data_IF_407653299315
#
_entry.id   IF_407653299315
#
_cell.length_a   1.000
_cell.length_b   1.000
_cell.length_c   1.000
_cell.angle_alpha   90.00
_cell.angle_beta   90.00
_cell.angle_gamma   90.00
#
_symmetry.space_group_name_H-M   'P 1'
#
loop_
_entity.id
_entity.type
_entity.pdbx_description
1 polymer ?
#
# COMPACT_ATOMS: atom_id res chain seq x y z
N UNK A 1 75.60 18.61 1.80
CA UNK A 1 74.21 18.96 3.19
C UNK A 1 72.85 18.46 2.36
N UNK A 2 72.45 18.85 1.18
CA UNK A 2 71.27 18.40 0.74
C UNK A 2 70.40 17.12 0.30
N UNK A 3 71.24 16.41 0.81
CA UNK A 3 70.97 14.96 0.83
C UNK A 3 70.19 14.81 2.68
N UNK A 4 70.68 15.41 3.05
CA UNK A 4 70.49 15.61 5.02
C UNK A 4 68.90 16.25 4.62
N UNK A 5 68.41 17.09 3.93
CA UNK A 5 67.51 18.07 3.52
C UNK A 5 66.39 16.84 3.06
N UNK A 6 66.56 16.21 1.71
CA UNK A 6 65.54 15.33 1.53
C UNK A 6 65.20 14.58 2.48
N UNK A 7 65.47 14.10 3.10
CA UNK A 7 65.38 12.51 4.04
C UNK A 7 64.62 13.40 5.20
N UNK A 8 64.83 14.29 6.00
CA UNK A 8 63.78 14.99 6.34
C UNK A 8 62.41 15.59 6.29
N UNK A 9 62.48 15.73 4.80
CA UNK A 9 61.15 16.12 4.08
C UNK A 9 60.75 14.96 3.65
N UNK A 10 60.82 13.52 3.64
CA UNK A 10 60.45 12.33 2.89
C UNK A 10 60.19 11.79 4.51
N UNK A 11 60.38 11.77 5.74
CA UNK A 11 59.89 11.52 7.40
C UNK A 11 58.96 12.62 7.48
N UNK A 12 59.14 13.94 7.25
CA UNK A 12 57.81 14.68 7.17
C UNK A 12 56.75 14.19 6.32
N UNK A 13 56.55 14.16 5.22
CA UNK A 13 55.83 13.48 4.38
C UNK A 13 55.13 11.75 4.77
N UNK A 14 55.68 11.45 5.57
CA UNK A 14 55.53 10.14 5.84
C UNK A 14 54.49 9.88 7.16
N UNK A 15 55.24 11.28 7.91
CA UNK A 15 54.33 11.36 9.45
C UNK A 15 53.11 12.55 8.95
N UNK A 16 52.86 13.19 7.90
CA UNK A 16 51.69 13.96 7.93
C UNK A 16 50.68 12.58 7.04
N UNK A 17 51.01 12.19 6.26
CA UNK A 17 50.19 10.95 5.83
C UNK A 17 49.72 10.11 6.75
N UNK A 18 50.08 9.26 7.75
CA UNK A 18 50.07 8.36 8.58
C UNK A 18 49.00 9.50 10.10
N UNK A 19 48.94 10.42 9.96
CA UNK A 19 48.26 11.51 10.80
C UNK A 19 47.19 11.70 10.23
N UNK A 20 47.18 12.30 8.56
CA UNK A 20 46.04 11.91 7.80
C UNK A 20 44.85 10.85 7.81
N UNK A 21 45.60 9.66 8.08
CA UNK A 21 44.60 8.65 7.82
C UNK A 21 43.97 8.05 9.18
N UNK A 22 44.93 8.08 10.43
CA UNK A 22 44.22 8.10 11.51
C UNK A 22 43.18 8.81 11.94
N UNK A 23 43.25 10.67 11.86
CA UNK A 23 42.63 11.15 11.71
C UNK A 23 41.38 10.83 10.78
N UNK A 24 41.36 10.14 9.77
CA UNK A 24 40.65 9.74 9.15
C UNK A 24 39.65 9.07 9.72
N UNK A 25 40.32 7.75 10.21
CA UNK A 25 39.60 6.93 10.57
C UNK A 25 38.78 7.07 12.40
N UNK A 26 39.50 7.83 12.97
CA UNK A 26 38.96 8.40 14.33
C UNK A 26 37.55 9.42 13.81
N UNK A 27 37.26 9.88 12.87
CA UNK A 27 36.31 10.85 12.54
C UNK A 27 35.35 9.68 12.19
N UNK A 28 35.82 9.04 11.10
CA UNK A 28 34.77 7.79 10.26
C UNK A 28 33.93 6.85 11.47
N UNK A 29 34.92 6.55 12.32
CA UNK A 29 34.36 6.12 13.86
C UNK A 29 33.65 6.32 14.12
N UNK A 30 34.07 7.68 14.96
CA UNK A 30 33.56 8.56 15.99
C UNK A 30 31.93 9.02 15.25
N UNK A 31 31.91 9.22 14.15
CA UNK A 31 30.74 9.24 13.35
C UNK A 31 29.60 8.25 13.24
N UNK A 32 30.22 7.27 13.06
CA UNK A 32 29.05 5.79 12.56
C UNK A 32 29.04 5.80 14.07
N UNK A 33 29.74 5.73 15.38
CA UNK A 33 29.14 5.54 16.42
C UNK A 33 28.01 6.54 16.54
N UNK A 34 28.36 7.18 16.55
CA UNK A 34 27.29 8.21 17.03
C UNK A 34 25.78 8.20 16.02
N UNK A 35 25.65 7.22 14.62
CA UNK A 35 24.99 7.04 13.93
C UNK A 35 23.85 6.03 14.51
N UNK A 36 25.24 4.55 14.79
CA UNK A 36 24.42 3.65 15.21
C UNK A 36 23.88 3.64 16.64
N UNK A 37 23.77 4.52 17.04
CA UNK A 37 23.76 4.91 19.04
C UNK A 37 22.35 5.69 18.29
N UNK A 38 22.20 6.42 17.53
CA UNK A 38 20.68 7.16 17.09
C UNK A 38 20.42 6.45 16.24
N UNK A 39 20.15 5.38 15.66
CA UNK A 39 19.73 4.86 14.65
C UNK A 39 19.01 3.72 16.24
N UNK A 40 19.75 3.05 16.97
CA UNK A 40 19.54 2.49 18.27
C UNK A 40 18.45 2.83 19.25
N UNK A 41 18.58 4.11 19.21
CA UNK A 41 17.87 5.20 19.86
C UNK A 41 16.01 4.80 19.53
N UNK A 42 16.20 5.39 18.31
CA UNK A 42 15.14 5.51 17.17
C UNK A 42 14.32 4.13 17.36
N UNK A 43 14.95 3.17 17.09
CA UNK A 43 14.62 2.29 17.28
C UNK A 43 13.55 1.18 18.30
N UNK A 44 14.59 1.85 19.50
CA UNK A 44 14.31 1.54 20.61
C UNK A 44 12.98 2.36 21.03
N UNK A 45 12.96 3.66 20.82
CA UNK A 45 11.85 4.58 20.60
C UNK A 45 10.49 4.32 19.83
N UNK A 46 10.90 3.38 18.36
CA UNK A 46 9.79 3.37 18.12
C UNK A 46 8.80 1.69 18.52
N UNK A 47 10.14 0.82 19.01
CA UNK A 47 9.55 -0.26 19.43
C UNK A 47 8.82 0.13 21.14
N UNK A 48 8.82 0.82 21.51
CA UNK A 48 8.44 1.28 22.94
C UNK A 48 6.97 2.27 22.39
N UNK A 49 7.04 3.00 21.23
CA UNK A 49 5.63 3.25 20.66
C UNK A 49 4.31 2.38 20.42
N UNK A 50 5.16 1.32 19.64
CA UNK A 50 4.45 -0.04 19.26
C UNK A 50 3.66 -0.88 20.20
N UNK A 51 4.82 -0.91 21.72
CA UNK A 51 4.03 -1.61 22.82
C UNK A 51 3.00 -0.85 23.71
N UNK A 52 3.33 0.85 23.39
CA UNK A 52 2.37 1.76 23.95
C UNK A 52 1.02 1.58 23.48
N UNK A 53 1.09 1.60 22.18
CA UNK A 53 -0.09 1.27 20.97
C UNK A 53 -0.51 0.14 21.18
N UNK A 54 -0.12 -0.58 21.34
CA UNK A 54 -0.91 -2.29 21.53
C UNK A 54 -1.67 -1.99 23.06
N UNK A 55 -0.81 -1.73 23.58
CA UNK A 55 -0.97 -1.56 25.07
C UNK A 55 -2.37 -1.01 25.36
N UNK A 56 -2.81 0.69 24.80
CA UNK A 56 -3.29 1.35 24.50
C UNK A 56 -4.79 0.10 23.76
N UNK A 57 -4.58 -0.09 22.39
CA UNK A 57 -5.22 -0.57 21.83
C UNK A 57 -6.08 -2.11 23.00
N UNK A 58 -5.48 -3.04 23.22
CA UNK A 58 -5.74 -3.65 24.09
C UNK A 58 -6.68 -3.53 25.41
N UNK A 59 -6.29 -2.42 25.91
CA UNK A 59 -6.61 -1.67 27.20
C UNK A 59 -8.53 -0.98 26.61
N UNK A 60 -8.08 -0.03 25.59
CA UNK A 60 -9.36 0.42 24.76
C UNK A 60 -10.70 -0.65 24.70
N UNK A 61 -10.10 -2.10 24.06
CA UNK A 61 -10.76 -3.38 23.68
C UNK A 61 -11.49 -3.86 24.98
N UNK A 62 -10.77 -4.19 25.72
CA UNK A 62 -10.55 -4.56 27.23
C UNK A 62 -12.09 -3.76 27.53
N UNK A 63 -11.95 -2.85 28.14
CA UNK A 63 -13.00 -1.37 28.03
C UNK A 63 -14.65 -1.54 27.17
N UNK A 64 -14.30 -1.80 25.92
CA UNK A 64 -14.97 -1.74 24.75
C UNK A 64 -16.01 -2.74 25.16
N UNK A 65 -15.06 -3.94 25.82
CA UNK A 65 -15.96 -5.05 26.32
C UNK A 65 -17.09 -4.92 27.61
N UNK A 66 -16.59 -4.27 28.34
CA UNK A 66 -17.14 -3.28 29.62
C UNK A 66 -18.36 -2.29 29.25
N UNK A 67 -18.14 -1.70 27.96
CA UNK A 67 -19.18 -0.31 27.79
C UNK A 67 -19.67 -0.65 26.22
N UNK A 68 -20.25 -1.50 25.92
CA UNK A 68 -20.58 -1.77 24.90
C UNK A 68 -21.58 -0.54 23.51
N UNK A 69 -22.20 -0.31 24.67
CA UNK A 69 -23.35 1.15 24.93
C UNK A 69 -22.49 2.50 24.54
N UNK A 70 -21.37 2.74 24.91
CA UNK A 70 -20.81 3.71 25.00
C UNK A 70 -19.71 4.07 23.69
N UNK A 71 -19.40 2.85 22.79
CA UNK A 71 -18.78 2.41 21.95
C UNK A 71 -19.15 2.72 20.65
N UNK A 72 -20.57 1.74 20.34
CA UNK A 72 -21.31 2.13 19.17
C UNK A 72 -21.36 2.55 18.65
N UNK A 73 -21.41 4.01 18.75
CA UNK A 73 -21.67 5.48 18.76
C UNK A 73 -20.20 5.74 17.73
N UNK A 74 -19.45 5.47 18.11
CA UNK A 74 -17.89 5.51 17.81
C UNK A 74 -17.67 5.07 16.66
N UNK A 75 -17.74 3.40 16.40
CA UNK A 75 -17.77 2.37 16.03
C UNK A 75 -18.16 2.80 14.55
N UNK A 76 -19.29 2.88 15.05
CA UNK A 76 -20.73 3.33 13.66
C UNK A 76 -20.50 4.20 13.06
N UNK A 77 -19.34 5.39 13.40
CA UNK A 77 -18.62 6.41 13.18
C UNK A 77 -17.75 6.46 12.17
N UNK A 78 -17.12 5.35 12.61
CA UNK A 78 -15.86 5.07 11.92
C UNK A 78 -15.96 4.19 10.80
N UNK A 79 -17.07 3.09 10.52
CA UNK A 79 -17.31 2.30 10.07
C UNK A 79 -17.87 3.44 9.16
N UNK A 80 -18.81 3.78 9.01
CA UNK A 80 -19.07 4.77 7.77
C UNK A 80 -18.18 6.26 6.90
N UNK A 81 -17.13 6.27 8.01
CA UNK A 81 -16.01 7.69 7.70
C UNK A 81 -15.50 6.46 6.91
N UNK A 82 -14.97 5.92 7.13
CA UNK A 82 -13.98 4.56 6.53
C UNK A 82 -14.93 3.49 4.72
N UNK A 83 -15.77 3.65 5.13
CA UNK A 83 -16.97 3.34 3.85
C UNK A 83 -16.95 4.87 2.93
N UNK A 84 -17.07 5.55 3.61
CA UNK A 84 -17.15 7.12 2.72
C UNK A 84 -15.61 7.61 1.83
N UNK A 85 -14.39 6.96 2.84
CA UNK A 85 -13.17 6.50 2.92
C UNK A 85 -13.11 5.41 1.10
N UNK A 86 -13.16 4.61 1.44
CA UNK A 86 -13.39 3.38 0.62
C UNK A 86 -14.03 3.94 -0.86
N UNK A 87 -15.33 4.41 -0.45
CA UNK A 87 -16.07 4.38 -1.91
C UNK A 87 -15.30 5.79 -2.84
N UNK A 88 -14.63 7.02 -1.80
CA UNK A 88 -14.18 8.04 -3.00
C UNK A 88 -12.74 7.49 -3.40
N UNK A 89 -11.63 6.33 -2.55
CA UNK A 89 -10.87 5.37 -2.90
C UNK A 89 -11.07 4.82 -4.14
N UNK A 90 -12.15 4.49 -4.45
CA UNK A 90 -12.31 3.41 -5.58
C UNK A 90 -13.21 4.42 -6.40
N UNK A 91 -13.94 5.41 -6.23
CA UNK A 91 -14.22 6.39 -7.78
C UNK A 91 -13.59 7.08 -8.18
N UNK A 92 -12.08 7.46 -7.57
CA UNK A 92 -10.71 8.37 -7.83
C UNK A 92 -9.63 7.39 -8.38
N UNK A 93 -9.14 6.22 -7.88
CA UNK A 93 -8.20 5.44 -7.98
C UNK A 93 -8.17 4.25 -7.99
N UNK A 94 -9.37 3.32 -7.85
CA UNK A 94 -9.33 2.04 -8.18
C UNK A 94 -9.43 2.09 -9.91
N UNK A 95 -10.44 2.69 -10.53
CA UNK A 95 -10.57 2.42 -12.11
C UNK A 95 -9.38 2.81 -12.40
N UNK A 96 -8.57 3.49 -12.62
CA UNK A 96 -7.14 3.94 -12.66
C UNK A 96 -6.48 2.67 -12.54
N UNK A 97 -6.24 2.31 -11.14
CA UNK A 97 -5.10 0.79 -10.81
C UNK A 97 -5.79 0.07 -11.47
N UNK A 98 -7.31 -0.19 -11.77
CA UNK A 98 -7.55 -1.50 -12.81
C UNK A 98 -7.23 -1.28 -14.60
N UNK A 99 -7.27 0.22 -14.86
CA UNK A 99 -6.95 0.39 -16.08
C UNK A 99 -5.45 0.24 -16.18
N UNK A 100 -4.71 0.90 -15.38
CA UNK A 100 -3.30 0.05 -15.16
C UNK A 100 -2.35 -1.04 -14.80
N UNK A 101 -2.88 -1.84 -14.42
CA UNK A 101 -2.70 -3.25 -13.69
C UNK A 101 -2.95 -4.29 -15.02
N UNK A 102 -3.88 -3.86 -16.25
CA UNK A 102 -4.06 -4.12 -17.65
C UNK A 102 -2.59 -4.13 -18.75
N UNK A 103 -1.99 -3.06 -18.46
CA UNK A 103 -0.76 -2.71 -19.21
C UNK A 103 0.32 -3.28 -18.73
N UNK A 104 0.93 -4.09 -19.73
CA UNK A 104 2.27 -4.85 -19.54
C UNK A 104 3.65 -3.26 -19.17
N UNK A 105 3.75 -3.36 -18.10
CA UNK A 105 4.73 -2.34 -17.20
C UNK A 105 6.26 -2.75 -17.76
N UNK A 106 6.48 -4.00 -17.90
CA UNK A 106 7.71 -4.56 -18.20
C UNK A 106 8.06 -3.84 -19.56
N UNK A 107 7.04 -4.24 -20.66
CA UNK A 107 6.90 -3.38 -22.15
C UNK A 107 7.49 -2.32 -21.62
N UNK A 108 6.54 -1.64 -21.33
CA UNK A 108 6.35 0.12 -21.33
C UNK A 108 7.45 0.26 -20.94
N UNK A 109 8.05 0.26 -19.91
CA UNK A 109 9.12 0.54 -18.96
C UNK A 109 10.62 0.39 -19.74
N UNK A 110 10.70 -0.98 -21.10
CA UNK A 110 11.40 -1.01 -21.87
C UNK A 110 11.55 -0.36 -23.52
N UNK A 111 10.23 0.41 -23.55
CA UNK A 111 10.08 1.58 -24.51
C UNK A 111 10.62 2.70 -24.21
N UNK A 112 10.43 2.47 -22.92
CA UNK A 112 10.46 4.31 -22.44
C UNK A 112 11.87 4.69 -22.48
N UNK A 113 12.69 3.53 -21.82
CA UNK A 113 14.27 3.60 -21.99
C UNK A 113 14.73 3.34 -22.86
N UNK A 114 13.97 2.94 -23.95
CA UNK A 114 14.46 3.19 -25.84
C UNK A 114 13.79 4.93 -26.58
N UNK A 115 13.95 5.09 -25.49
CA UNK A 115 13.11 7.12 -25.86
C UNK A 115 11.85 6.88 -27.01
N UNK A 116 11.21 5.72 -26.90
CA UNK A 116 9.60 5.82 -27.90
C UNK A 116 8.74 7.22 -27.02
N UNK A 117 8.64 8.38 -27.72
CA UNK A 117 8.24 8.94 -27.68
C UNK A 117 6.85 9.09 -27.10
N UNK A 118 5.73 7.39 -28.35
CA UNK A 118 4.21 7.59 -27.69
C UNK A 118 4.26 6.19 -26.44
N UNK A 119 4.80 5.39 -26.00
CA UNK A 119 5.06 5.27 -24.91
C UNK A 119 5.63 6.19 -23.54
N UNK A 120 6.58 7.07 -23.62
CA UNK A 120 6.45 8.19 -22.80
C UNK A 120 5.32 9.14 -22.62
N UNK A 121 4.33 9.68 -23.64
CA UNK A 121 2.95 10.50 -23.88
C UNK A 121 2.05 9.39 -22.94
N UNK A 122 2.01 8.30 -23.57
CA UNK A 122 1.23 6.92 -22.93
C UNK A 122 1.55 6.84 -21.04
N UNK A 123 2.10 6.80 -21.27
CA UNK A 123 2.89 7.41 -18.90
C UNK A 123 2.20 8.32 -18.52
N UNK A 124 2.72 9.72 -19.33
CA UNK A 124 2.29 10.74 -18.91
C UNK A 124 0.66 10.90 -18.84
N UNK A 125 0.14 10.77 -19.68
CA UNK A 125 -1.03 10.70 -19.90
C UNK A 125 -1.93 10.00 -18.56
N UNK A 126 -1.44 8.64 -18.36
CA UNK A 126 -2.10 8.17 -16.85
C UNK A 126 -1.67 8.78 -15.40
N UNK A 127 -0.45 9.15 -15.46
CA UNK A 127 0.33 10.03 -14.79
C UNK A 127 -0.50 11.00 -14.24
N UNK A 128 -0.62 12.24 -15.17
CA UNK A 128 -1.32 13.55 -15.05
C UNK A 128 -3.07 12.93 -14.28
N UNK A 129 -3.05 11.73 -14.37
CA UNK A 129 -4.64 12.02 -13.26
C UNK A 129 -4.30 11.06 -12.52
N UNK A 130 -2.73 11.02 -11.87
CA UNK A 130 -2.96 10.79 -10.10
C UNK A 130 -2.32 11.42 -9.48
N UNK A 131 -3.50 11.98 -8.91
CA UNK A 131 -3.37 12.67 -7.73
C UNK A 131 -2.65 12.20 -5.97
N UNK A 132 -1.20 12.26 -6.05
CA UNK A 132 -0.99 11.73 -5.15
C UNK A 132 -1.13 12.58 -3.82
N UNK A 133 -1.23 13.89 -3.62
CA UNK A 133 -1.64 14.57 -2.58
C UNK A 133 -2.90 14.18 -2.11
N UNK A 134 -4.27 14.08 -2.91
CA UNK A 134 -5.00 13.60 -2.50
C UNK A 134 -5.50 12.07 -2.43
N UNK A 135 -4.24 11.10 -2.86
CA UNK A 135 -4.42 9.63 -2.26
C UNK A 135 -3.99 9.92 -0.62
N UNK A 136 -3.12 10.70 -0.10
CA UNK A 136 -2.38 10.30 0.88
C UNK A 136 -2.81 11.47 2.07
N UNK A 137 -4.08 12.24 1.73
CA UNK A 137 -4.65 12.82 2.33
C UNK A 137 -6.39 11.67 2.95
N UNK A 138 -6.64 11.38 1.54
CA UNK A 138 -7.64 9.90 1.99
C UNK A 138 -7.33 9.32 2.80
N UNK A 139 -6.11 8.08 2.63
CA UNK A 139 -5.51 7.71 3.49
C UNK A 139 -4.68 7.68 5.04
N UNK A 140 -4.25 9.42 4.89
CA UNK A 140 -4.44 9.51 6.62
C UNK A 140 -5.62 9.87 7.48
N UNK A 141 -6.96 10.03 6.50
CA UNK A 141 -8.00 10.19 7.16
C UNK A 141 -8.65 8.52 7.79
N UNK A 142 -8.55 7.77 6.90
CA UNK A 142 -8.44 6.90 7.26
C UNK A 142 -7.53 5.73 8.97
N UNK A 143 -6.53 6.31 8.70
CA UNK A 143 -5.55 5.79 9.87
C UNK A 143 -6.27 6.42 11.07
N UNK A 144 -6.85 8.18 11.22
CA UNK A 144 -7.17 8.59 12.46
C UNK A 144 -8.89 7.78 12.66
N UNK A 145 -9.13 6.77 11.54
CA UNK A 145 -10.20 5.68 12.44
C UNK A 145 -10.18 4.67 12.64
N UNK A 146 -8.89 4.04 12.26
CA UNK A 146 -8.32 3.19 13.01
C UNK A 146 -8.40 2.27 14.30
N UNK A 147 -8.25 3.03 15.06
CA UNK A 147 -8.58 2.88 16.88
C UNK A 147 -9.88 2.30 17.14
N UNK A 148 -10.89 2.98 16.17
CA UNK A 148 -12.70 2.57 16.24
C UNK A 148 -12.61 1.49 15.41
N UNK A 149 -11.80 0.51 14.72
CA UNK A 149 -12.23 -0.71 13.44
C UNK A 149 -11.92 -1.65 14.11
N UNK A 150 -13.10 -2.71 13.92
CA UNK A 150 -12.28 -4.27 13.86
C UNK A 150 -10.92 -4.04 13.56
N UNK A 151 -9.80 -5.23 13.85
CA UNK A 151 -8.89 -5.50 12.84
C UNK A 151 -9.30 -6.11 11.39
N UNK A 152 -10.22 -7.00 11.51
CA UNK A 152 -10.22 -7.70 10.16
C UNK A 152 -10.56 -6.58 8.89
N UNK A 153 -11.60 -5.76 9.38
CA UNK A 153 -12.02 -4.76 8.13
C UNK A 153 -11.05 -3.59 8.42
N UNK A 154 -10.07 -3.56 9.47
CA UNK A 154 -8.52 -2.16 8.82
C UNK A 154 -7.88 -3.21 7.84
N UNK A 155 -7.42 -4.62 8.22
CA UNK A 155 -7.23 -5.51 7.28
C UNK A 155 -7.45 -5.73 6.02
N UNK A 156 -8.72 -5.36 5.95
CA UNK A 156 -9.22 -5.88 4.05
C UNK A 156 -8.80 -4.49 3.95
N UNK A 157 -9.45 -3.45 4.57
CA UNK A 157 -9.23 -1.77 3.65
C UNK A 157 -7.49 -1.57 3.05
N UNK A 158 -6.54 -2.32 4.08
CA UNK A 158 -5.12 -1.86 3.91
C UNK A 158 -4.77 -2.61 3.17
N UNK A 159 -5.10 -3.72 2.77
CA UNK A 159 -4.70 -4.42 2.00
C UNK A 159 -4.96 -4.15 0.31
N UNK A 160 -6.57 -3.86 0.23
CA UNK A 160 -6.72 -2.79 -0.87
C UNK A 160 -6.30 -1.58 -1.35
N UNK A 161 -6.15 -0.69 -0.18
CA UNK A 161 -5.31 0.54 -0.41
C UNK A 161 -3.99 0.58 -0.81
N UNK A 162 -3.31 -0.87 -0.37
CA UNK A 162 -1.64 -0.98 -0.42
C UNK A 162 -1.52 -1.83 -1.97
N UNK A 163 -2.69 -2.64 -2.47
CA UNK A 163 -2.38 -3.09 -3.82
C UNK A 163 -3.30 -1.77 -5.32
N UNK A 164 -3.62 -1.14 -4.39
CA UNK A 164 -3.64 0.43 -5.51
C UNK A 164 -2.64 0.97 -5.11
N UNK A 165 -1.80 1.48 -4.53
CA UNK A 165 -0.93 2.36 -3.95
C UNK A 165 0.72 1.27 -4.64
N UNK A 166 0.76 0.12 -4.63
CA UNK A 166 1.42 -0.43 -5.39
C UNK A 166 1.47 -0.48 -7.44
N UNK A 167 0.07 -0.28 -7.66
CA UNK A 167 -0.08 -0.13 -9.25
C UNK A 167 0.21 1.22 -9.54
N UNK A 168 0.15 1.92 -8.49
CA UNK A 168 0.15 4.07 -8.68
C UNK A 168 1.69 3.98 -8.28
N UNK A 169 2.57 3.11 -7.56
CA UNK A 169 4.02 3.46 -7.33
C UNK A 169 4.47 3.12 -8.26
N UNK A 170 4.20 1.79 -9.13
CA UNK A 170 4.49 1.30 -10.37
C UNK A 170 4.76 2.27 -11.68
N UNK A 171 3.92 2.69 -11.97
CA UNK A 171 3.66 3.74 -13.10
C UNK A 171 4.32 4.57 -13.02
N UNK A 172 4.46 5.76 -11.96
CA UNK A 172 5.17 6.84 -11.30
C UNK A 172 6.58 6.57 -11.70
N UNK A 173 6.80 5.48 -10.76
CA UNK A 173 8.23 5.47 -10.97
C UNK A 173 8.49 4.68 -12.46
N UNK A 174 8.19 4.55 -13.46
CA UNK A 174 8.27 3.89 -14.86
C UNK A 174 7.69 5.54 -15.59
N UNK A 175 7.18 5.89 -15.46
CA UNK A 175 6.98 7.86 -15.96
C UNK A 175 8.71 8.43 -15.73
N UNK A 176 9.08 7.94 -14.57
CA UNK A 176 10.40 8.59 -14.24
C UNK A 176 11.52 7.79 -14.99
N UNK A 177 11.30 6.83 -15.63
CA UNK A 177 12.45 6.20 -16.79
C UNK A 177 13.04 5.37 -15.88
N UNK A 178 12.23 4.66 -14.67
CA UNK A 178 13.25 3.87 -13.77
C UNK A 178 12.85 2.65 -13.20
N UNK A 179 13.18 1.50 -12.71
CA UNK A 179 13.06 0.33 -12.44
C UNK A 179 12.23 0.28 -10.96
N UNK A 180 10.75 -0.02 -11.69
CA UNK A 180 9.73 0.05 -10.67
C UNK A 180 10.21 -1.12 -9.24
N UNK A 181 11.01 -1.82 -9.89
CA UNK A 181 11.08 -3.35 -8.71
C UNK A 181 12.06 -2.86 -7.65
N UNK A 182 13.08 -1.89 -8.23
CA UNK A 182 13.85 -0.97 -7.27
C UNK A 182 13.44 -0.78 -6.35
N UNK A 183 11.83 0.28 -6.31
CA UNK A 183 11.57 1.17 -5.78
C UNK A 183 10.06 0.66 -4.99
N UNK A 184 9.77 -0.25 -4.86
CA UNK A 184 8.57 -1.13 -4.45
C UNK A 184 9.25 -2.33 -3.87
N UNK A 185 8.89 -2.46 -2.32
CA UNK A 185 8.92 -3.43 -1.09
C UNK A 185 8.26 -4.64 -1.40
N UNK A 186 7.96 -5.60 -3.36
CA UNK A 186 7.64 -6.04 -3.32
C UNK A 186 7.37 -7.44 -2.78
N UNK A 187 8.28 -7.70 -1.89
CA UNK A 187 8.22 -9.40 -1.34
C UNK A 187 7.18 -9.15 -0.04
N UNK A 188 7.91 -7.94 0.61
CA UNK A 188 6.91 -7.63 1.85
C UNK A 188 5.65 -7.18 1.64
N UNK A 189 4.80 -6.75 0.10
CA UNK A 189 3.77 -6.49 -0.05
C UNK A 189 2.73 -8.11 -0.50
N UNK A 190 3.98 -8.82 -1.82
CA UNK A 190 3.17 -10.48 -1.33
C UNK A 190 2.91 -10.85 -0.68
N UNK A 191 4.19 -10.85 1.01
CA UNK A 191 3.50 -11.44 1.59
C UNK A 191 2.61 -11.43 3.10
N UNK A 192 2.02 -9.84 3.11
CA UNK A 192 1.31 -9.18 3.64
C UNK A 192 0.23 -9.34 2.84
N UNK A 193 -0.21 -9.39 1.01
CA UNK A 193 -1.40 -9.88 0.47
C UNK A 193 -2.09 -10.93 0.69
N UNK A 194 -0.73 -12.00 0.64
CA UNK A 194 -0.70 -13.36 1.15
C UNK A 194 -1.63 -13.74 2.51
N UNK A 195 -1.21 -13.12 3.24
CA UNK A 195 -2.19 -13.16 4.71
C UNK A 195 -3.18 -12.38 4.85
N UNK A 196 -3.78 -12.03 3.87
CA UNK A 196 -4.87 -11.36 3.88
C UNK A 196 -6.38 -11.71 2.85
N UNK A 197 -5.56 -12.31 1.76
CA UNK A 197 -6.20 -12.96 0.77
C UNK A 197 -6.08 -14.53 0.85
N UNK A 198 -6.70 -15.47 1.16
CA UNK A 198 -7.17 -16.99 0.79
C UNK A 198 -6.70 -17.06 -1.36
N UNK A 199 -5.99 -18.19 -1.23
CA UNK A 199 -5.67 -18.59 -2.57
C UNK A 199 -4.82 -17.45 -3.19
N UNK A 200 -4.39 -16.55 -2.77
CA UNK A 200 -3.59 -16.08 -2.87
C UNK A 200 -2.27 -16.60 -3.55
N UNK A 201 -1.70 -15.94 -4.77
CA UNK A 201 -0.63 -16.44 -5.44
C UNK A 201 0.76 -15.73 -5.86
N UNK A 202 0.27 -14.53 -6.07
CA UNK A 202 1.71 -13.81 -5.86
C UNK A 202 0.69 -11.92 -6.26
N UNK A 203 2.01 -11.25 -6.41
CA UNK A 203 1.28 -9.66 -6.31
C UNK A 203 1.58 -9.50 -8.26
N UNK A 204 1.31 -10.21 -9.02
CA UNK A 204 1.07 -9.88 -10.56
C UNK A 204 0.18 -9.09 -10.89
N UNK A 205 0.60 -8.20 -11.56
CA UNK A 205 -0.68 -6.98 -12.65
C UNK A 205 -1.29 -7.33 -13.30
N UNK A 206 -1.29 -8.44 -13.40
CA UNK A 206 -2.78 -9.34 -14.27
C UNK A 206 -3.72 -9.46 -13.27
N UNK A 207 -3.64 -10.00 -12.17
CA UNK A 207 -4.25 -10.80 -11.12
C UNK A 207 -4.88 -9.78 -9.91
N UNK A 208 -4.12 -8.21 -10.06
CA UNK A 208 -4.46 -7.53 -8.79
C UNK A 208 -6.18 -7.02 -9.06
N UNK A 209 -6.81 -6.78 -10.07
CA UNK A 209 -8.28 -6.24 -10.23
C UNK A 209 -9.17 -7.68 -9.56
N UNK A 210 -8.79 -8.94 -9.82
CA UNK A 210 -9.28 -9.95 -9.39
C UNK A 210 -9.68 -9.88 -7.39
N UNK A 211 -8.26 -9.60 -7.05
CA UNK A 211 -7.79 -9.12 -5.55
C UNK A 211 -8.71 -8.24 -4.96
N UNK A 212 -8.69 -6.87 -5.43
CA UNK A 212 -9.44 -5.88 -5.53
C UNK A 212 -10.68 -5.81 -5.41
N UNK A 213 -11.29 -6.63 -6.55
CA UNK A 213 -12.85 -7.38 -6.24
C UNK A 213 -13.20 -7.96 -4.91
N UNK A 214 -12.03 -9.21 -4.97
CA UNK A 214 -12.42 -9.69 -3.97
C UNK A 214 -12.11 -9.45 -2.65
N UNK A 215 -11.01 -8.37 -1.96
CA UNK A 215 -11.01 -7.62 -0.93
C UNK A 215 -12.48 -6.33 -0.83
N UNK A 216 -12.79 -5.94 -1.42
CA UNK A 216 -13.86 -5.19 -1.67
C UNK A 216 -15.04 -5.89 -0.97
N UNK A 217 -15.35 -7.17 -1.72
CA UNK A 217 -16.67 -7.91 -0.77
C UNK A 217 -16.49 -8.63 0.16
N UNK A 218 -15.29 -8.87 0.40
CA UNK A 218 -15.24 -9.39 2.03
C UNK A 218 -15.41 -7.94 3.11
N UNK A 219 -15.00 -6.81 2.60
CA UNK A 219 -15.25 -5.60 3.37
C UNK A 219 -16.36 -5.27 3.61
N UNK A 220 -17.58 -5.15 2.50
CA UNK A 220 -18.68 -5.53 3.04
C UNK A 220 -19.08 -6.22 3.55
N UNK A 221 -18.98 -7.54 3.42
CA UNK A 221 -19.39 -8.62 4.38
C UNK A 221 -19.29 -8.55 5.68
N UNK A 222 -17.89 -7.79 6.05
CA UNK A 222 -17.51 -7.90 7.50
C UNK A 222 -18.10 -6.43 8.18
N UNK A 223 -18.32 -5.17 6.93
CA UNK A 223 -19.29 -4.28 7.53
C UNK A 223 -20.63 -4.35 8.01
N UNK A 224 -21.47 -5.13 6.92
CA UNK A 224 -22.45 -5.71 7.42
C UNK A 224 -23.07 -6.57 8.48
N UNK A 225 -21.88 -7.48 8.55
CA UNK A 225 -21.55 -8.20 9.87
C UNK A 225 -22.03 -7.44 10.95
N UNK A 226 -21.55 -6.06 11.10
CA UNK A 226 -21.01 -5.44 12.15
C UNK A 226 -22.41 -4.57 12.02
N UNK A 227 -22.95 -4.54 11.35
CA UNK A 227 -24.14 -3.53 11.31
C UNK A 227 -25.32 -3.99 11.61
N UNK A 228 -25.70 -5.18 11.38
CA UNK A 228 -26.89 -6.35 10.97
C UNK A 228 -26.99 -6.81 12.83
N UNK A 229 -28.04 -6.38 13.47
CA UNK A 229 -27.99 -7.45 14.69
C UNK A 229 -28.25 -9.07 14.66
N UNK A 230 -27.39 -9.55 14.32
CA UNK A 230 -27.64 -11.29 15.07
C UNK A 230 -28.23 -12.24 14.30
N UNK A 231 -29.09 -11.55 13.34
CA UNK A 231 -29.70 -12.29 12.05
C UNK A 231 -29.46 -12.92 10.64
N UNK A 232 -27.42 -13.33 11.11
CA UNK A 232 -26.52 -12.89 9.84
C UNK A 232 -27.02 -14.47 8.88
N UNK A 233 -27.48 -15.59 10.04
CA UNK A 233 -27.73 -16.38 8.82
C UNK A 233 -28.93 -16.15 7.82
N UNK A 234 -30.20 -15.94 8.66
CA UNK A 234 -31.13 -15.48 7.66
C UNK A 234 -30.99 -14.52 6.67
N UNK A 235 -29.70 -13.56 6.93
CA UNK A 235 -29.58 -12.12 5.48
C UNK A 235 -28.80 -12.63 4.93
N UNK A 236 -27.66 -13.60 4.83
CA UNK A 236 -26.73 -13.93 4.27
C UNK A 236 -27.34 -15.27 3.06
N UNK A 237 -28.43 -15.39 3.99
CA UNK A 237 -28.97 -16.83 2.62
C UNK A 237 -29.86 -15.90 1.56
N UNK A 238 -30.45 -14.77 2.37
CA UNK A 238 -31.51 -13.60 1.21
C UNK A 238 -30.41 -12.95 0.57
N UNK A 239 -29.14 -12.38 0.99
CA UNK A 239 -28.07 -12.09 0.11
C UNK A 239 -27.72 -12.45 -0.77
N UNK A 240 -27.42 -13.73 -0.85
CA UNK A 240 -27.09 -15.25 -1.87
C UNK A 240 -28.15 -14.88 -2.82
N UNK A 241 -29.36 -15.49 -2.14
CA UNK A 241 -30.92 -15.21 -3.46
C UNK A 241 -31.23 -14.00 -4.40
N UNK A 242 -30.64 -12.77 -3.43
CA UNK A 242 -30.55 -11.48 -4.39
C UNK A 242 -29.11 -11.53 -5.22
N UNK A 243 -28.12 -12.34 -4.85
CA UNK A 243 -27.02 -12.47 -5.70
C UNK A 243 -26.91 -13.00 -6.97
N UNK A 244 -27.72 -14.21 -6.91
CA UNK A 244 -28.45 -14.80 -7.90
C UNK A 244 -29.64 -14.37 -8.52
N UNK A 245 -29.91 -14.03 -8.18
CA UNK A 245 -31.04 -13.03 -8.79
C UNK A 245 -30.48 -12.31 -9.74
N UNK A 246 -29.73 -11.42 -8.78
CA UNK A 246 -28.80 -10.24 -9.88
C UNK A 246 -28.18 -11.13 -11.53
N UNK A 247 -27.52 -12.01 -11.10
CA UNK A 247 -26.32 -13.07 -12.27
C UNK A 247 -27.45 -13.54 -13.00
N UNK A 248 -28.48 -13.73 -12.91
CA UNK A 248 -29.74 -15.00 -13.61
C UNK A 248 -30.00 -13.05 -14.50
N UNK A 249 -30.48 -12.09 -14.22
CA UNK A 249 -31.29 -10.89 -14.65
C UNK A 249 -29.77 -10.64 -15.49
N UNK A 250 -28.87 -10.60 -15.47
CA UNK A 250 -27.42 -9.94 -16.18
C UNK A 250 -27.53 -10.96 -17.35
N UNK A 251 -27.39 -12.42 -16.85
CA UNK A 251 -27.13 -13.51 -17.97
C UNK A 251 -28.17 -13.28 -19.14
N UNK A 252 -29.66 -13.13 -18.62
CA UNK A 252 -30.81 -11.92 -19.58
C UNK A 252 -30.89 -11.74 -20.63
N UNK A 253 -29.87 -10.33 -19.76
CA UNK A 253 -29.98 -9.16 -20.82
C UNK A 253 -28.95 -9.17 -21.49
N UNK A 254 -27.96 -9.78 -21.27
CA UNK A 254 -26.86 -10.03 -22.17
C UNK A 254 -27.48 -10.89 -23.29
N UNK A 255 -28.00 -11.95 -22.92
CA UNK A 255 -28.43 -12.98 -24.19
C UNK A 255 -29.65 -12.33 -24.75
N UNK A 256 -30.06 -11.29 -24.35
CA UNK A 256 -31.31 -10.69 -25.32
C UNK A 256 -30.30 -9.26 -25.90
N UNK A 257 -29.69 -8.71 -25.79
CA UNK A 257 -28.63 -7.70 -26.49
C UNK A 257 -28.16 -8.52 -27.46
N UNK A 258 -27.24 -10.15 -27.54
CA UNK A 258 -27.17 -11.00 -28.42
C UNK A 258 -28.01 -11.03 -29.41
N UNK A 259 -29.41 -11.30 -28.91
CA UNK A 259 -30.25 -11.85 -29.96
C UNK A 259 -31.36 -10.51 -30.50
N UNK A 260 -30.73 -9.15 -30.24
CA UNK A 260 -31.42 -8.29 -30.70
C UNK A 260 -29.81 -7.57 -32.20
N UNK A 261 -28.67 -7.80 -31.81
CA UNK A 261 -27.62 -7.92 -32.71
C UNK A 261 -27.44 -8.68 -33.68
N UNK A 262 -28.03 -10.24 -33.70
CA UNK A 262 -28.43 -11.14 -34.74
C UNK A 262 -29.78 -10.44 -35.76
N UNK A 263 -30.88 -9.70 -35.20
CA UNK A 263 -31.89 -9.17 -35.86
C UNK A 263 -31.29 -7.98 -37.11
N UNK A 264 -30.64 -7.70 -36.96
CA UNK A 264 -30.41 -6.34 -37.86
C UNK A 264 -29.08 -6.60 -38.52
N UNK A 265 -28.60 -8.16 -38.60
CA UNK A 265 -27.54 -7.90 -39.70
C UNK A 265 -28.74 -9.27 -40.75
#
# INVERSE_FOLDING_TARGET
>A
MEGILIIINLIMLGVLFCFRKYISTYIQRSINHKYDEKIEAFRAELKKTEEEFKFFHDFVQKSLSENEHIFKPYLNSAINNLWDIFVDLKAKHYNLAKTLSHLNIQYLKTQIANNDEKSKRLSKIYCSKINVDEFNKTTLIAEKNRIWLPQMIWALYFAYETIISYVITQFLVVDMGEDPDKFTAKDKIDSFIKNVIPGYINIENSRLPNYLDFLEEQLIIEIQRLSLPSTIEANIERVKEIIQSISVAKNAIDKEREDLSKKDD
#
